data_IF_989999587310
#
_entry.id   IF_989999587310
#
_cell.length_a   1.000
_cell.length_b   1.000
_cell.length_c   1.000
_cell.angle_alpha   90.00
_cell.angle_beta   90.00
_cell.angle_gamma   90.00
#
_symmetry.space_group_name_H-M   'P 1'
#
loop_
_entity.id
_entity.type
_entity.pdbx_description
1 polymer ?
#
# COMPACT_ATOMS: atom_id res chain seq x y z
N UNK A 1 0.50 10.75 40.83
CA UNK A 1 0.00 11.65 40.09
C UNK A 1 -0.07 10.76 38.51
N UNK A 2 -1.01 10.60 38.23
CA UNK A 2 -0.32 9.84 36.46
C UNK A 2 0.22 10.85 35.57
N UNK A 3 1.12 10.63 35.10
CA UNK A 3 1.77 11.50 33.90
C UNK A 3 0.82 11.95 33.03
N UNK A 4 0.61 13.32 32.11
CA UNK A 4 -0.22 13.29 31.00
C UNK A 4 0.44 12.27 30.23
N UNK A 5 2.02 11.74 30.27
CA UNK A 5 2.04 10.90 29.18
C UNK A 5 1.52 9.49 29.78
N UNK A 6 1.32 9.23 31.01
CA UNK A 6 0.91 7.65 31.32
C UNK A 6 -1.21 8.16 30.43
N UNK A 7 -1.40 9.02 30.43
CA UNK A 7 -3.05 9.38 30.69
C UNK A 7 -3.21 8.94 29.25
N UNK A 8 -2.59 9.85 28.35
CA UNK A 8 -2.32 9.90 26.71
C UNK A 8 -1.78 8.77 26.06
N UNK A 9 -1.15 7.70 26.77
CA UNK A 9 -0.61 6.37 26.68
C UNK A 9 -1.46 5.07 26.73
N UNK A 10 -2.34 5.50 27.73
CA UNK A 10 -3.30 4.33 28.20
C UNK A 10 -4.49 4.34 27.06
N UNK A 11 -4.35 3.80 25.81
CA UNK A 11 -5.48 3.57 24.78
C UNK A 11 -6.50 3.38 25.48
N UNK A 12 -7.64 5.22 25.46
CA UNK A 12 -9.00 4.51 25.83
C UNK A 12 -8.90 4.41 23.77
N UNK A 13 -9.43 2.95 23.93
CA UNK A 13 -9.84 2.19 22.36
C UNK A 13 -10.06 2.70 21.54
N UNK A 14 -10.71 3.43 20.25
CA UNK A 14 -10.88 3.89 18.97
C UNK A 14 -11.59 4.85 19.14
N UNK A 15 -11.27 6.13 18.92
CA UNK A 15 -11.83 7.53 19.33
C UNK A 15 -12.43 7.63 18.02
N UNK A 16 -13.52 8.13 18.19
CA UNK A 16 -14.25 9.09 17.16
C UNK A 16 -13.64 10.05 16.73
N UNK A 17 -13.10 10.50 15.24
CA UNK A 17 -12.63 11.32 14.42
C UNK A 17 -13.73 12.70 14.24
N UNK A 18 -14.34 12.79 14.87
CA UNK A 18 -15.81 13.89 15.00
C UNK A 18 -15.20 15.37 14.33
N UNK A 19 -14.66 15.89 15.03
CA UNK A 19 -13.75 16.80 14.60
C UNK A 19 -12.65 16.93 13.94
N UNK A 20 -11.77 16.21 13.56
CA UNK A 20 -10.85 16.35 12.51
C UNK A 20 -11.87 16.73 11.34
N UNK A 21 -12.87 15.30 11.04
CA UNK A 21 -14.31 15.18 9.84
C UNK A 21 -14.66 16.68 9.74
N UNK A 22 -15.05 17.36 10.96
CA UNK A 22 -15.15 18.70 10.80
C UNK A 22 -14.60 19.81 9.80
N UNK A 23 -13.58 19.57 10.18
CA UNK A 23 -12.14 20.52 9.59
C UNK A 23 -11.71 20.30 8.21
N UNK A 24 -12.04 18.54 7.73
CA UNK A 24 -11.76 18.50 7.05
C UNK A 24 -12.72 18.50 5.56
N UNK A 25 -13.95 18.73 6.07
CA UNK A 25 -14.82 19.38 5.44
C UNK A 25 -14.92 20.97 5.38
N UNK A 26 -15.13 21.62 5.84
CA UNK A 26 -14.52 22.69 5.82
C UNK A 26 -13.36 23.02 4.95
N UNK A 27 -12.07 22.06 4.97
CA UNK A 27 -11.37 22.16 4.30
C UNK A 27 -11.18 21.69 2.69
N UNK A 28 -12.36 20.78 2.31
CA UNK A 28 -12.46 19.89 1.26
C UNK A 28 -12.23 21.06 0.12
N UNK A 29 -13.01 22.15 -0.02
CA UNK A 29 -12.53 23.19 -1.64
C UNK A 29 -11.17 23.32 -1.53
N UNK A 30 -10.54 23.64 -0.62
CA UNK A 30 -9.30 23.98 -0.70
C UNK A 30 -8.76 22.70 -1.23
N UNK A 31 -8.88 21.34 -0.68
CA UNK A 31 -7.78 20.11 -0.42
C UNK A 31 -8.60 19.67 -1.91
N UNK A 32 -9.99 20.17 -2.72
CA UNK A 32 -9.62 19.57 -4.13
C UNK A 32 -9.09 20.57 -4.88
N UNK A 33 -8.51 21.87 -4.85
CA UNK A 33 -7.76 22.73 -5.56
C UNK A 33 -6.42 22.27 -5.53
N UNK A 34 -6.33 22.05 -4.44
CA UNK A 34 -4.72 22.20 -4.04
C UNK A 34 -4.02 20.40 -4.29
N UNK A 35 -4.81 19.20 -3.81
CA UNK A 35 -5.02 18.21 -4.30
C UNK A 35 -4.59 17.71 -5.70
N UNK A 36 -5.70 18.22 -6.34
CA UNK A 36 -5.80 18.41 -8.24
C UNK A 36 -4.51 19.01 -8.42
N UNK A 37 -4.03 19.96 -8.23
CA UNK A 37 -2.54 20.39 -8.41
C UNK A 37 -1.59 18.84 -8.09
N UNK A 38 -1.72 18.40 -6.58
CA UNK A 38 -0.57 17.93 -6.80
C UNK A 38 -0.81 16.25 -7.68
N UNK A 39 -2.15 15.95 -7.84
CA UNK A 39 -2.08 14.38 -8.39
C UNK A 39 -1.36 15.09 -9.70
N UNK A 40 -1.64 15.92 -10.71
CA UNK A 40 -1.17 16.61 -11.63
C UNK A 40 0.92 16.32 -12.18
N UNK A 41 1.23 16.98 -10.60
CA UNK A 41 2.81 17.52 -10.55
C UNK A 41 3.21 16.25 -10.52
N UNK A 42 2.62 15.26 -9.04
CA UNK A 42 3.06 13.86 -8.72
C UNK A 42 2.47 12.60 -9.64
N UNK A 43 1.75 12.60 -10.04
CA UNK A 43 0.53 11.28 -10.58
C UNK A 43 1.15 11.64 -12.56
N UNK A 44 0.83 12.44 -12.67
CA UNK A 44 1.47 12.30 -14.44
C UNK A 44 2.71 12.07 -14.75
N UNK A 45 3.97 12.32 -14.39
CA UNK A 45 5.57 11.48 -14.43
C UNK A 45 5.25 10.05 -14.40
N UNK A 46 4.62 9.89 -12.72
CA UNK A 46 4.50 8.79 -12.85
C UNK A 46 3.83 7.48 -13.74
N UNK A 47 2.55 7.98 -14.21
CA UNK A 47 1.82 7.26 -15.03
C UNK A 47 2.77 7.21 -16.60
N UNK A 48 3.73 8.33 -16.88
CA UNK A 48 4.33 8.25 -18.24
C UNK A 48 5.34 6.80 -18.19
N UNK A 49 5.85 6.19 -16.69
CA UNK A 49 7.08 5.92 -16.38
C UNK A 49 6.36 4.51 -16.16
N UNK A 50 4.77 4.15 -15.47
CA UNK A 50 4.51 3.41 -15.46
C UNK A 50 3.70 2.61 -16.60
N UNK A 51 2.85 3.18 -17.14
CA UNK A 51 2.21 2.53 -18.43
C UNK A 51 3.06 2.02 -19.44
N UNK A 52 2.12 1.26 -20.15
CA UNK A 52 2.61 0.36 -20.87
C UNK A 52 2.36 0.86 -22.38
N UNK A 53 2.92 1.58 -23.64
CA UNK A 53 2.58 1.23 -25.11
C UNK A 53 1.68 2.86 -25.11
N UNK A 54 1.12 2.82 -25.59
CA UNK A 54 0.00 4.23 -25.74
C UNK A 54 -0.90 5.00 -24.68
N UNK A 55 -0.75 4.26 -23.05
CA UNK A 55 -1.31 4.24 -22.50
C UNK A 55 -0.30 5.73 -21.25
N UNK A 56 1.06 5.31 -21.86
CA UNK A 56 1.86 5.90 -21.09
C UNK A 56 1.55 8.31 -21.41
N UNK A 57 0.89 8.03 -22.75
CA UNK A 57 0.67 9.23 -22.72
C UNK A 57 -0.74 10.42 -22.40
N UNK A 58 -0.86 9.51 -21.27
CA UNK A 58 -2.19 9.80 -20.08
C UNK A 58 -2.19 11.05 -19.60
N UNK A 59 -2.77 12.04 -19.34
CA UNK A 59 -2.82 13.27 -18.35
C UNK A 59 -3.90 13.96 -18.18
N UNK A 60 -4.35 14.67 -16.93
CA UNK A 60 -5.68 15.22 -16.76
C UNK A 60 -5.66 16.11 -16.94
N UNK A 61 -7.27 16.29 -17.69
CA UNK A 61 -7.90 17.33 -18.78
C UNK A 61 -8.85 17.95 -16.92
N UNK A 62 -9.13 17.48 -16.65
CA UNK A 62 -10.04 17.64 -15.43
C UNK A 62 -9.92 16.93 -14.24
N UNK A 63 -10.01 17.66 -13.23
CA UNK A 63 -9.89 16.65 -11.51
C UNK A 63 -10.64 17.75 -11.00
N UNK A 64 -11.68 17.08 -10.52
CA UNK A 64 -12.66 17.64 -9.05
C UNK A 64 -12.67 16.30 -8.29
N UNK A 65 -12.75 16.44 -7.37
CA UNK A 65 -13.06 15.00 -6.32
C UNK A 65 -14.53 15.32 -5.50
N UNK A 66 -15.21 15.92 -6.54
CA UNK A 66 -16.18 16.65 -5.87
C UNK A 66 -16.38 16.97 -4.19
N UNK A 67 -17.98 17.06 -3.97
CA UNK A 67 -18.37 17.72 -2.60
C UNK A 67 -18.08 16.80 -1.64
N UNK A 68 -17.83 15.32 -1.71
CA UNK A 68 -18.14 14.29 -0.35
C UNK A 68 -16.45 14.13 -0.17
N UNK A 69 -16.03 14.91 1.30
CA UNK A 69 -14.94 14.57 2.08
C UNK A 69 -14.68 13.31 2.60
N UNK A 70 -13.68 13.34 2.26
CA UNK A 70 -12.97 12.17 3.51
C UNK A 70 -12.91 12.05 4.86
N UNK A 71 -13.74 10.75 5.48
CA UNK A 71 -13.68 10.61 6.53
C UNK A 71 -12.60 9.68 7.05
N UNK A 72 -12.48 10.36 8.33
CA UNK A 72 -11.45 9.59 9.46
C UNK A 72 -12.60 8.58 10.77
N UNK A 73 -11.96 7.88 10.85
CA UNK A 73 -12.81 7.31 12.22
C UNK A 73 -11.52 6.04 12.71
N UNK A 74 -11.88 5.62 14.09
CA UNK A 74 -11.30 4.44 14.54
C UNK A 74 -10.05 5.02 15.02
N UNK A 75 -9.98 6.05 15.84
CA UNK A 75 -8.42 7.09 16.18
C UNK A 75 -7.75 6.33 17.02
N UNK A 76 -6.33 5.72 16.91
CA UNK A 76 -5.53 5.45 17.97
C UNK A 76 -4.15 6.14 18.01
N UNK A 77 -4.38 6.57 18.90
CA UNK A 77 -2.86 7.66 19.33
C UNK A 77 -1.85 6.97 20.35
N UNK A 78 -0.46 6.85 19.98
CA UNK A 78 0.32 6.12 20.50
C UNK A 78 1.84 6.84 20.67
N UNK A 79 2.53 6.83 21.73
CA UNK A 79 3.98 7.72 21.37
C UNK A 79 4.45 6.27 21.31
N UNK A 80 5.85 7.26 19.92
CA UNK A 80 6.84 6.81 19.04
C UNK A 80 8.29 6.55 20.19
N UNK A 81 9.09 6.24 20.46
CA UNK A 81 10.43 5.91 20.93
C UNK A 81 11.11 6.94 20.62
N UNK A 82 11.07 7.94 19.86
CA UNK A 82 11.40 9.06 19.59
C UNK A 82 11.20 10.45 19.96
N UNK A 83 10.27 10.26 20.86
CA UNK A 83 9.43 11.70 21.49
C UNK A 83 8.40 11.64 20.04
N UNK A 84 7.96 11.36 19.21
CA UNK A 84 6.79 11.82 18.60
C UNK A 84 5.64 11.14 18.56
N UNK A 85 4.54 11.52 18.03
CA UNK A 85 3.41 10.78 18.41
C UNK A 85 2.93 10.74 16.95
N UNK A 86 2.64 9.15 17.06
CA UNK A 86 1.80 8.74 16.04
C UNK A 86 0.47 8.17 15.83
N UNK A 87 -0.41 8.72 15.18
CA UNK A 87 -2.14 8.78 14.68
C UNK A 87 -2.45 7.60 13.85
N UNK A 88 -2.87 6.55 14.31
CA UNK A 88 -2.85 5.79 13.38
C UNK A 88 -4.78 5.68 13.20
N UNK A 89 -5.29 5.12 12.28
CA UNK A 89 -6.69 5.78 11.90
C UNK A 89 -7.25 5.38 10.45
N UNK A 90 -8.24 4.80 10.31
CA UNK A 90 -9.29 4.16 9.37
C UNK A 90 -9.65 5.45 8.52
N UNK A 91 -8.78 5.80 6.98
CA UNK A 91 -9.21 6.50 5.94
C UNK A 91 -10.44 6.01 5.29
N UNK A 92 -12.02 6.69 4.84
CA UNK A 92 -12.70 6.22 4.00
C UNK A 92 -12.94 7.72 3.14
N UNK A 93 -12.89 7.48 1.73
CA UNK A 93 -13.51 8.34 0.65
C UNK A 93 -14.34 7.69 -0.19
N UNK A 94 -15.51 7.70 -0.38
CA UNK A 94 -16.48 7.25 -0.76
C UNK A 94 -17.69 8.62 -1.20
N UNK A 95 -17.04 8.76 -2.57
CA UNK A 95 -17.07 10.17 -3.16
C UNK A 95 -17.47 10.04 -4.39
N UNK A 96 -19.09 10.81 -4.95
CA UNK A 96 -19.14 11.27 -6.94
C UNK A 96 -17.93 12.17 -6.51
N UNK A 97 -17.05 11.74 -8.01
CA UNK A 97 -16.38 12.52 -8.77
C UNK A 97 -16.06 12.98 -10.22
N UNK A 98 -15.49 14.02 -10.61
CA UNK A 98 -15.33 14.48 -12.11
C UNK A 98 -13.92 14.31 -12.28
N UNK A 99 -13.11 13.28 -12.68
CA UNK A 99 -11.82 13.10 -13.33
C UNK A 99 -11.56 12.81 -14.43
N UNK A 100 -11.05 13.65 -15.13
CA UNK A 100 -10.97 13.07 -16.83
C UNK A 100 -9.55 13.07 -17.37
N UNK A 101 -9.02 12.10 -17.55
CA UNK A 101 -8.04 11.77 -18.48
C UNK A 101 -8.32 11.58 -19.82
N UNK A 102 -6.92 11.86 -20.80
CA UNK A 102 -7.10 11.48 -22.12
C UNK A 102 -5.47 11.40 -22.85
N UNK A 103 -5.57 10.63 -23.72
CA UNK A 103 -3.97 10.53 -24.36
C UNK A 103 -4.11 10.69 -25.45
N UNK A 104 -2.82 10.95 -26.28
CA UNK A 104 -2.72 10.53 -27.73
C UNK A 104 -3.86 9.59 -28.64
N UNK A 105 -3.87 8.47 -27.92
CA UNK A 105 -3.88 7.21 -28.71
C UNK A 105 -4.94 6.57 -28.07
N UNK A 106 -5.73 7.36 -26.98
CA UNK A 106 -6.46 6.90 -25.76
C UNK A 106 -7.73 7.33 -25.94
N UNK A 107 -8.69 6.65 -25.57
CA UNK A 107 -10.14 7.55 -25.91
C UNK A 107 -10.00 8.49 -24.44
N UNK A 108 -11.20 9.02 -24.58
CA UNK A 108 -11.26 9.99 -23.32
C UNK A 108 -12.18 9.09 -22.02
N UNK A 109 -11.35 8.86 -21.22
CA UNK A 109 -11.95 8.43 -20.04
C UNK A 109 -11.98 9.20 -18.60
N UNK A 110 -13.35 9.32 -18.33
CA UNK A 110 -13.90 9.94 -17.01
C UNK A 110 -14.10 8.98 -15.92
N UNK A 111 -13.75 9.10 -15.04
CA UNK A 111 -14.28 8.63 -13.50
C UNK A 111 -15.00 9.60 -12.38
N UNK A 112 -16.13 9.08 -12.14
CA UNK A 112 -17.19 9.24 -12.01
C UNK A 112 -17.67 8.92 -10.44
N UNK A 113 -16.97 8.06 -9.70
CA UNK A 113 -17.02 7.58 -8.60
C UNK A 113 -15.49 7.09 -7.83
N UNK A 114 -15.29 7.99 -7.08
CA UNK A 114 -13.74 6.59 -6.21
C UNK A 114 -14.29 6.48 -4.98
N UNK A 115 -13.97 5.10 -4.72
CA UNK A 115 -13.86 4.67 -3.25
C UNK A 115 -12.43 3.80 -2.87
N UNK A 116 -12.32 4.80 -1.67
CA UNK A 116 -10.40 4.64 -1.10
C UNK A 116 -10.63 4.24 0.72
N UNK A 117 -10.34 3.07 0.60
CA UNK A 117 -10.58 2.60 2.12
C UNK A 117 -8.95 2.28 2.33
N UNK A 118 -8.61 2.35 3.91
CA UNK A 118 -7.39 1.73 3.95
C UNK A 118 -6.83 2.54 5.85
N UNK A 119 -6.44 1.81 6.36
CA UNK A 119 -5.78 2.06 7.71
C UNK A 119 -4.51 3.01 7.72
N UNK A 120 -4.32 4.34 7.94
CA UNK A 120 -3.55 5.07 7.58
C UNK A 120 -2.46 5.74 8.86
N UNK A 121 -1.49 6.04 9.14
CA UNK A 121 -0.82 5.87 9.84
C UNK A 121 -0.05 7.60 9.86
N UNK A 122 -0.69 8.40 10.46
CA UNK A 122 0.27 10.21 10.72
C UNK A 122 1.38 9.96 11.96
N UNK A 123 2.47 10.27 11.02
CA UNK A 123 3.66 10.21 12.41
C UNK A 123 4.02 11.94 12.53
N UNK A 124 4.05 12.92 13.67
CA UNK A 124 4.57 13.87 13.83
C UNK A 124 5.92 13.82 14.64
N UNK A 125 6.62 13.81 13.79
CA UNK A 125 8.28 14.01 14.29
C UNK A 125 9.30 14.36 13.78
N UNK A 126 10.40 15.24 14.43
CA UNK A 126 10.35 15.44 15.81
C UNK A 126 9.10 16.84 15.93
N UNK A 127 9.51 16.00 17.46
CA UNK A 127 8.60 17.48 18.28
C UNK A 127 9.66 18.45 18.79
N UNK A 128 8.98 19.76 18.86
CA UNK A 128 10.46 20.31 19.40
C UNK A 128 9.62 21.75 20.16
N UNK A 129 10.94 22.17 20.67
CA UNK A 129 10.43 23.46 21.91
C UNK A 129 9.94 24.43 21.17
N UNK A 130 10.62 24.53 19.80
CA UNK A 130 10.05 25.59 18.75
C UNK A 130 8.63 25.69 18.26
N UNK A 131 7.69 27.16 18.74
CA UNK A 131 6.70 26.79 17.59
C UNK A 131 6.89 26.47 16.01
N UNK A 132 6.60 25.74 15.65
CA UNK A 132 4.99 25.14 15.74
C UNK A 132 4.83 23.79 16.68
N UNK A 133 5.75 23.64 17.53
CA UNK A 133 6.28 22.52 18.13
C UNK A 133 6.77 20.82 17.15
N UNK A 134 6.02 20.93 16.25
CA UNK A 134 5.99 20.07 15.43
C UNK A 134 7.22 20.20 13.82
N UNK A 135 8.28 19.18 13.69
CA UNK A 135 8.81 19.66 12.97
C UNK A 135 8.58 19.13 11.50
N UNK A 136 8.34 17.99 11.40
CA UNK A 136 7.53 17.50 10.28
C UNK A 136 6.12 16.20 10.97
N UNK A 137 5.37 16.80 9.51
CA UNK A 137 4.16 15.20 9.30
C UNK A 137 4.76 14.36 8.44
N UNK A 138 4.83 13.09 8.72
CA UNK A 138 4.61 12.31 8.19
C UNK A 138 3.61 10.85 7.92
N UNK A 139 2.40 11.44 6.51
CA UNK A 139 2.03 10.05 6.48
C UNK A 139 2.35 8.98 5.69
N UNK A 140 1.48 7.64 5.88
CA UNK A 140 1.32 6.34 5.12
C UNK A 140 0.20 5.62 5.38
N UNK A 141 -0.15 4.64 4.61
CA UNK A 141 -0.86 3.38 4.88
C UNK A 141 -0.08 2.36 5.22
N UNK A 142 -0.97 1.76 6.37
CA UNK A 142 -0.07 1.03 7.03
C UNK A 142 -0.24 -0.57 5.72
N UNK A 143 -0.98 -0.70 5.60
CA UNK A 143 -1.18 -1.30 4.13
C UNK A 143 -1.38 -0.99 2.66
N UNK A 144 -1.47 -1.61 1.55
CA UNK A 144 -1.96 -1.00 0.36
C UNK A 144 -3.66 -1.00 0.63
N UNK A 145 -4.16 0.31 0.37
CA UNK A 145 -5.30 0.55 0.57
C UNK A 145 -6.63 0.19 -0.45
N UNK A 146 -7.62 -0.28 -0.52
CA UNK A 146 -8.12 -0.78 -1.40
C UNK A 146 -8.64 0.66 -2.06
N UNK A 147 -8.66 0.70 -3.41
CA UNK A 147 -9.03 1.59 -4.14
C UNK A 147 -10.10 1.05 -5.42
N UNK A 148 -11.37 1.44 -5.42
CA UNK A 148 -12.62 1.18 -6.43
C UNK A 148 -12.78 2.28 -7.20
N UNK A 149 -12.92 2.09 -8.37
CA UNK A 149 -13.23 3.73 -9.60
C UNK A 149 -14.41 2.95 -10.66
N UNK A 150 -15.18 4.02 -10.32
CA UNK A 150 -16.34 3.67 -11.56
C UNK A 150 -16.15 4.72 -12.49
N UNK A 151 -16.50 4.01 -13.72
CA UNK A 151 -16.32 4.48 -14.92
C UNK A 151 -17.17 5.30 -16.08
N UNK A 152 -17.12 6.25 -16.38
CA UNK A 152 -18.27 7.07 -17.33
C UNK A 152 -18.40 6.71 -18.48
N UNK A 153 -19.54 6.19 -19.14
CA UNK A 153 -19.46 5.68 -20.47
C UNK A 153 -18.85 4.59 -21.30
N UNK A 154 -19.27 3.54 -20.99
CA UNK A 154 -18.16 2.91 -21.59
C UNK A 154 -18.84 2.24 -23.28
N UNK A 155 -18.76 2.92 -24.05
CA UNK A 155 -19.51 2.41 -25.85
C UNK A 155 -18.53 1.38 -25.93
N UNK A 156 -17.39 1.29 -25.30
CA UNK A 156 -16.71 0.52 -26.28
C UNK A 156 -16.38 -0.78 -24.90
N UNK A 157 -16.92 -1.64 -24.65
CA UNK A 157 -17.16 -2.42 -23.54
C UNK A 157 -15.34 -3.23 -23.59
N UNK A 158 -14.98 -3.62 -24.48
CA UNK A 158 -13.91 -4.80 -24.54
C UNK A 158 -12.65 -3.86 -24.14
N UNK A 159 -11.82 -2.79 -24.99
CA UNK A 159 -10.75 -2.31 -24.62
C UNK A 159 -10.75 -1.20 -23.11
N UNK A 160 -12.60 -1.15 -23.22
CA UNK A 160 -12.75 -0.05 -21.74
C UNK A 160 -12.16 -0.65 -20.46
N UNK A 161 -13.00 -2.02 -20.24
CA UNK A 161 -12.71 -3.16 -18.99
C UNK A 161 -11.04 -3.33 -19.11
N UNK A 162 -9.99 -3.25 -19.93
CA UNK A 162 -9.18 -3.66 -19.98
C UNK A 162 -7.90 -2.29 -19.45
N UNK A 163 -8.65 -1.13 -20.06
CA UNK A 163 -8.50 0.32 -19.76
C UNK A 163 -8.17 0.74 -17.84
N UNK A 164 -9.48 0.51 -17.71
CA UNK A 164 -10.01 0.00 -16.13
C UNK A 164 -8.95 -0.06 -15.45
N UNK A 165 -8.48 -1.74 -15.55
CA UNK A 165 -7.89 -2.52 -15.16
C UNK A 165 -6.48 -2.02 -14.86
N UNK A 166 -5.81 -1.48 -16.43
CA UNK A 166 -4.64 -0.98 -15.72
C UNK A 166 -4.80 0.35 -15.30
N UNK A 167 -5.28 1.18 -15.64
CA UNK A 167 -5.39 2.81 -14.93
C UNK A 167 -5.28 2.84 -13.55
N UNK A 168 -6.48 2.03 -12.95
CA UNK A 168 -6.55 1.73 -11.72
C UNK A 168 -5.34 0.75 -11.26
N UNK A 169 -4.80 -0.20 -11.65
CA UNK A 169 -3.98 -0.81 -10.99
C UNK A 169 -2.37 0.40 -10.72
N UNK A 170 -2.53 0.88 -11.71
CA UNK A 170 -1.66 2.31 -11.77
C UNK A 170 -1.66 3.11 -11.11
N UNK A 171 -2.60 3.49 -10.34
CA UNK A 171 -3.00 4.58 -9.63
C UNK A 171 -2.54 4.23 -8.49
N UNK A 172 -3.24 3.20 -8.15
CA UNK A 172 -3.27 2.12 -6.43
C UNK A 172 -1.70 2.28 -6.48
N UNK A 173 -1.11 1.45 -7.63
CA UNK A 173 0.45 1.22 -7.37
C UNK A 173 1.24 2.59 -7.40
N UNK A 174 0.69 3.63 -7.88
CA UNK A 174 1.68 4.92 -7.56
C UNK A 174 1.19 5.24 -6.30
N UNK A 175 0.03 5.03 -5.34
CA UNK A 175 -0.16 5.01 -4.15
C UNK A 175 0.55 4.41 -3.29
N UNK A 176 0.72 3.25 -3.45
CA UNK A 176 1.52 2.21 -2.93
C UNK A 176 2.86 3.02 -2.48
N UNK A 177 3.95 3.10 -4.19
CA UNK A 177 5.31 3.37 -3.69
C UNK A 177 5.29 4.56 -3.29
N UNK A 178 4.46 5.19 -3.11
CA UNK A 178 4.57 6.68 -2.61
C UNK A 178 4.34 6.24 -0.62
N UNK A 179 3.41 6.17 -0.78
CA UNK A 179 2.45 6.71 0.77
C UNK A 179 1.93 5.02 1.70
N UNK A 180 2.54 3.86 0.87
CA UNK A 180 2.56 3.14 1.58
C UNK A 180 3.78 2.40 2.41
N UNK A 181 4.03 2.09 4.02
CA UNK A 181 4.87 1.81 4.55
C UNK A 181 6.21 0.97 3.70
N UNK A 182 6.83 0.72 3.77
CA UNK A 182 7.84 1.76 4.45
C UNK A 182 7.99 3.23 3.72
N UNK A 183 7.37 3.42 3.10
CA UNK A 183 7.62 4.60 2.49
C UNK A 183 6.44 5.61 3.24
N UNK A 184 7.21 7.22 2.81
CA UNK A 184 6.03 7.99 3.94
C UNK A 184 6.42 9.11 2.94
N UNK A 185 4.94 9.93 3.32
CA UNK A 185 5.13 10.78 2.49
C UNK A 185 5.46 11.91 3.35
N UNK A 186 6.20 13.19 3.28
CA UNK A 186 6.89 14.11 4.40
C UNK A 186 6.70 15.19 4.13
N UNK A 187 5.69 15.81 4.97
CA UNK A 187 5.39 17.56 4.78
C UNK A 187 6.18 18.39 6.26
N UNK A 188 7.56 19.31 5.32
CA UNK A 188 7.69 19.76 6.73
C UNK A 188 6.66 20.94 7.62
N UNK A 189 6.62 21.15 8.31
CA UNK A 189 6.17 22.18 9.21
C UNK A 189 7.10 23.09 9.87
N UNK A 190 8.09 22.82 10.05
CA UNK A 190 9.16 23.70 10.14
C UNK A 190 10.18 23.72 9.18
N UNK A 191 11.03 24.39 8.14
CA UNK A 191 11.63 24.93 6.62
C UNK A 191 12.84 24.80 7.57
N UNK A 192 13.31 24.82 8.92
CA UNK A 192 15.09 24.86 9.40
C UNK A 192 14.69 23.32 9.92
N UNK A 193 14.12 22.07 10.11
CA UNK A 193 14.08 20.93 10.82
C UNK A 193 14.49 20.52 9.85
N UNK A 194 15.43 19.97 10.74
CA UNK A 194 16.59 18.70 9.86
C UNK A 194 15.98 17.15 8.97
N UNK A 195 15.94 16.71 8.34
CA UNK A 195 15.41 15.58 7.47
C UNK A 195 15.89 14.46 7.95
N UNK A 196 17.32 14.75 9.17
CA UNK A 196 17.49 13.26 9.62
C UNK A 196 17.22 12.80 10.57
N UNK A 197 16.47 14.30 11.70
CA UNK A 197 15.45 13.89 12.27
C UNK A 197 14.52 13.16 12.64
N UNK A 198 13.90 12.84 11.32
CA UNK A 198 12.78 12.79 11.15
C UNK A 198 12.69 11.05 10.41
N UNK A 199 13.74 10.55 10.35
CA UNK A 199 13.91 9.54 10.13
C UNK A 199 13.81 8.48 11.33
N UNK A 200 13.00 7.27 10.55
CA UNK A 200 12.46 6.47 11.72
C UNK A 200 13.67 5.03 11.28
N UNK A 201 14.66 4.50 12.15
CA UNK A 201 15.41 3.19 12.79
C UNK A 201 14.40 2.45 12.42
N UNK A 202 14.87 1.53 11.61
CA UNK A 202 14.21 0.01 11.56
C UNK A 202 14.57 -0.61 12.88
N UNK A 203 13.19 -1.07 13.72
CA UNK A 203 13.17 -1.58 14.49
C UNK A 203 13.92 -3.67 14.65
N UNK A 204 14.64 -3.62 13.66
CA UNK A 204 15.50 -4.72 13.62
C UNK A 204 15.37 -5.25 11.96
N UNK A 205 15.78 -6.75 11.88
CA UNK A 205 16.16 -7.11 10.64
C UNK A 205 15.21 -8.82 10.98
N UNK A 206 14.19 -8.68 9.83
CA UNK A 206 13.64 -10.40 9.57
C UNK A 206 14.19 -11.43 8.79
N UNK A 207 15.00 -12.35 9.44
CA UNK A 207 16.09 -13.55 8.91
C UNK A 207 14.45 -14.70 8.31
N UNK A 208 14.25 -14.49 7.36
CA UNK A 208 13.32 -15.58 6.69
C UNK A 208 14.75 -16.87 6.40
N UNK A 209 14.47 -18.10 6.72
CA UNK A 209 14.81 -18.95 6.17
C UNK A 209 13.73 -20.21 5.33
N UNK A 210 14.20 -20.30 4.39
CA UNK A 210 13.41 -21.19 3.53
C UNK A 210 13.80 -22.62 3.23
N UNK A 211 13.50 -23.40 4.36
CA UNK A 211 13.78 -25.06 4.46
C UNK A 211 13.61 -25.82 2.92
N UNK A 212 12.38 -26.24 3.10
CA UNK A 212 11.89 -27.27 2.30
C UNK A 212 10.45 -27.11 1.85
N UNK A 213 10.19 -27.46 0.99
CA UNK A 213 8.62 -27.89 0.57
C UNK A 213 8.40 -29.10 0.56
N UNK A 214 7.45 -29.51 0.71
CA UNK A 214 7.33 -31.21 0.22
C UNK A 214 5.64 -31.57 -0.70
N UNK A 215 5.58 -32.32 -1.08
CA UNK A 215 4.19 -32.22 -1.88
C UNK A 215 3.64 -31.75 -2.59
N UNK A 216 4.63 -30.65 -3.54
CA UNK A 216 4.27 -29.74 -4.57
C UNK A 216 4.07 -31.08 -5.71
N UNK A 217 2.58 -30.35 -6.22
CA UNK A 217 2.04 -31.27 -7.43
C UNK A 217 2.14 -30.24 -8.40
N UNK A 218 2.00 -30.70 -9.56
CA UNK A 218 2.18 -29.99 -11.16
C UNK A 218 0.71 -29.66 -10.55
N UNK A 219 0.40 -28.70 -12.37
CA UNK A 219 -0.88 -28.55 -12.64
C UNK A 219 -1.81 -29.98 -13.18
N UNK A 220 -2.83 -29.55 -12.48
CA UNK A 220 -3.74 -30.89 -13.57
C UNK A 220 -4.13 -30.72 -14.99
N UNK A 221 -3.59 -31.46 -16.13
CA UNK A 221 -3.38 -31.30 -17.00
C UNK A 221 -4.61 -31.87 -17.35
N UNK A 222 -5.55 -31.27 -18.41
CA UNK A 222 -6.75 -31.55 -19.49
C UNK A 222 -6.41 -33.20 -19.33
N UNK A 223 -7.61 -34.04 -19.78
CA UNK A 223 -8.22 -35.44 -20.02
C UNK A 223 -6.83 -36.05 -20.73
N UNK A 224 -6.81 -35.65 -21.92
CA UNK A 224 -5.78 -35.96 -23.20
C UNK A 224 -4.31 -36.04 -22.95
N UNK A 225 -3.43 -34.93 -21.52
CA UNK A 225 -2.11 -34.73 -21.18
C UNK A 225 -1.85 -35.42 -20.18
N UNK A 226 -3.03 -36.37 -19.46
CA UNK A 226 -3.21 -37.15 -18.94
C UNK A 226 -2.30 -38.92 -18.92
N UNK A 227 -2.39 -39.45 -19.70
CA UNK A 227 -2.47 -40.23 -20.77
C UNK A 227 -1.14 -39.63 -21.17
N UNK A 228 -0.31 -38.97 -21.29
CA UNK A 228 1.30 -38.55 -21.40
C UNK A 228 1.59 -38.76 -20.46
N UNK A 229 1.23 -37.99 -19.25
CA UNK A 229 2.27 -37.54 -18.02
C UNK A 229 2.57 -39.15 -17.34
N UNK A 230 1.47 -40.17 -17.93
CA UNK A 230 2.37 -41.49 -17.34
C UNK A 230 3.52 -41.92 -17.94
N UNK A 231 4.40 -41.42 -19.09
CA UNK A 231 5.32 -41.87 -19.87
C UNK A 231 6.51 -40.75 -19.52
N UNK A 232 6.47 -39.61 -18.98
CA UNK A 232 7.07 -38.45 -18.87
C UNK A 232 6.84 -38.38 -17.34
N UNK A 233 7.39 -38.51 -16.71
CA UNK A 233 7.61 -37.53 -15.19
C UNK A 233 7.81 -36.52 -14.84
N UNK A 234 7.09 -35.79 -15.19
CA UNK A 234 7.19 -34.10 -15.56
C UNK A 234 7.37 -33.60 -13.78
N UNK A 235 8.89 -33.46 -13.48
CA UNK A 235 9.46 -33.04 -11.81
C UNK A 235 8.76 -31.59 -12.12
N UNK A 236 8.25 -31.02 -11.25
CA UNK A 236 7.94 -29.17 -11.37
C UNK A 236 9.00 -28.39 -10.88
N UNK A 237 9.76 -27.55 -11.89
CA UNK A 237 10.55 -26.68 -11.39
C UNK A 237 10.08 -25.84 -10.27
N UNK A 238 10.18 -26.08 -8.65
CA UNK A 238 9.98 -25.48 -7.85
C UNK A 238 10.65 -23.85 -7.74
N UNK A 239 10.20 -22.58 -7.19
CA UNK A 239 10.58 -21.67 -6.78
C UNK A 239 9.74 -21.11 -5.68
N UNK A 240 10.39 -20.82 -4.79
CA UNK A 240 9.50 -19.88 -3.69
C UNK A 240 10.18 -18.16 -3.95
N UNK A 241 9.10 -17.24 -4.15
CA UNK A 241 8.91 -15.56 -4.12
C UNK A 241 8.27 -15.60 -2.41
N UNK A 242 9.45 -14.86 -1.66
CA UNK A 242 8.83 -14.55 -0.70
C UNK A 242 8.90 -12.76 -0.97
N UNK A 243 7.67 -12.12 -0.99
CA UNK A 243 7.46 -10.91 -0.30
C UNK A 243 7.45 -9.95 0.91
N UNK A 244 8.38 -8.80 1.29
CA UNK A 244 8.16 -8.09 2.20
C UNK A 244 7.87 -6.88 1.74
N UNK A 245 7.01 -5.88 2.39
CA UNK A 245 6.64 -5.01 2.57
C UNK A 245 7.70 -4.16 2.61
N UNK A 246 8.96 -4.10 3.41
CA UNK A 246 10.08 -3.34 3.37
C UNK A 246 11.43 -3.27 1.83
N UNK A 247 10.72 -4.82 1.32
CA UNK A 247 12.36 -5.20 0.04
C UNK A 247 11.49 -5.96 -1.06
N UNK A 248 11.94 -4.80 -1.95
CA UNK A 248 12.00 -5.30 -3.67
C UNK A 248 11.84 -7.18 -3.33
N UNK A 249 11.07 -7.51 -4.91
CA UNK A 249 10.62 -9.01 -4.83
C UNK A 249 12.03 -9.59 -5.25
N UNK A 250 12.30 -10.97 -4.03
CA UNK A 250 13.59 -11.68 -4.22
C UNK A 250 12.84 -13.08 -4.65
N UNK A 251 13.45 -13.88 -5.89
CA UNK A 251 13.23 -15.22 -5.85
C UNK A 251 14.28 -15.95 -5.74
N UNK A 252 13.78 -17.30 -5.35
CA UNK A 252 15.02 -18.30 -5.17
C UNK A 252 14.49 -19.52 -5.79
N UNK A 253 15.49 -20.18 -6.16
CA UNK A 253 15.74 -21.30 -6.88
C UNK A 253 15.56 -22.53 -5.75
N UNK A 254 14.49 -23.73 -5.21
CA UNK A 254 15.31 -24.42 -4.29
C UNK A 254 15.61 -25.37 -4.92
N UNK A 255 16.70 -25.64 -4.65
CA UNK A 255 17.65 -26.41 -5.09
C UNK A 255 17.57 -28.26 -4.46
N UNK A 256 17.40 -29.07 -5.76
CA UNK A 256 17.05 -30.06 -5.52
C UNK A 256 18.44 -30.52 -4.64
N UNK A 257 18.27 -31.58 -3.41
CA UNK A 257 18.77 -32.15 -2.94
C UNK A 257 18.16 -33.79 -3.07
N UNK A 258 18.83 -34.61 -4.05
CA UNK A 258 18.52 -36.09 -4.14
C UNK A 258 18.94 -36.59 -2.88
N UNK A 259 17.61 -36.92 -2.00
CA UNK A 259 17.76 -38.11 -0.81
C UNK A 259 16.69 -38.89 -0.71
N UNK A 260 17.18 -40.23 -1.17
CA UNK A 260 16.54 -41.28 -1.51
C UNK A 260 15.41 -42.06 -0.25
N UNK A 261 14.24 -41.55 -0.14
CA UNK A 261 13.64 -42.54 0.83
C UNK A 261 11.80 -42.62 0.60
N UNK A 262 11.26 -43.99 0.80
CA UNK A 262 10.53 -44.42 0.41
C UNK A 262 8.94 -44.24 0.83
N UNK A 263 8.04 -44.89 -0.03
CA UNK A 263 6.34 -44.71 -0.02
C UNK A 263 5.88 -44.67 0.82
N UNK A 264 5.19 -43.94 1.62
CA UNK A 264 3.43 -43.65 1.65
C UNK A 264 2.82 -42.42 2.69
N UNK A 265 1.49 -42.28 2.02
CA UNK A 265 0.70 -41.33 3.18
C UNK A 265 0.42 -40.24 3.00
N UNK A 266 -0.51 -39.73 2.43
CA UNK A 266 -1.24 -38.62 2.27
C UNK A 266 -0.66 -37.40 2.79
N UNK A 267 -0.50 -36.41 1.87
CA UNK A 267 0.29 -35.08 2.46
C UNK A 267 -0.33 -33.86 2.57
N UNK A 268 -1.05 -33.49 3.38
CA UNK A 268 -1.12 -32.00 3.69
C UNK A 268 0.39 -30.98 3.20
N UNK A 269 -0.15 -30.19 2.83
CA UNK A 269 0.85 -29.10 2.53
C UNK A 269 1.72 -28.77 3.94
N UNK A 270 3.12 -28.42 4.24
CA UNK A 270 3.58 -27.99 5.75
C UNK A 270 4.47 -27.41 4.95
N UNK A 271 4.47 -25.89 5.14
CA UNK A 271 6.12 -25.05 5.47
C UNK A 271 6.54 -25.33 6.28
N UNK A 272 7.60 -25.10 6.53
CA UNK A 272 8.77 -25.39 7.84
C UNK A 272 9.03 -23.71 7.75
N UNK A 273 8.38 -22.78 7.96
CA UNK A 273 9.35 -21.50 8.14
C UNK A 273 9.74 -20.82 9.53
N UNK A 274 11.04 -21.28 9.58
CA UNK A 274 12.01 -20.40 10.91
C UNK A 274 12.34 -19.27 11.00
N UNK A 275 11.18 -18.75 11.66
CA UNK A 275 11.38 -17.46 12.11
C UNK A 275 12.37 -17.06 13.29
N UNK A 276 13.55 -16.55 13.18
CA UNK A 276 14.48 -15.98 14.45
C UNK A 276 14.48 -14.34 14.37
N UNK A 277 13.85 -13.95 15.69
CA UNK A 277 13.91 -12.60 15.99
C UNK A 277 15.38 -12.62 16.65
N UNK A 278 16.28 -12.26 16.05
CA UNK A 278 17.67 -11.52 17.06
C UNK A 278 16.96 -9.81 17.44
N UNK A 279 16.30 -10.15 18.34
CA UNK A 279 15.75 -8.37 19.16
C UNK A 279 16.64 -8.66 20.29
N UNK A 280 17.64 -8.40 20.71
CA UNK A 280 18.30 -8.04 22.11
C UNK A 280 17.28 -7.02 22.53
N UNK A 281 16.45 -7.04 23.23
CA UNK A 281 15.31 -6.75 24.00
C UNK A 281 15.93 -7.16 25.11
N UNK A 282 16.74 -5.99 26.07
CA UNK A 282 16.69 -5.52 27.20
C UNK A 282 15.11 -4.60 27.11
N UNK A 283 14.52 -4.96 28.32
CA UNK A 283 13.13 -4.78 28.54
C UNK A 283 13.67 -2.70 29.20
#
# INVERSE_FOLDING_TARGET
MASLVDTLTASRGAESAGFLNDIIAHLWPNINIAGGRMLKQVVEPMLDSMLPGPLSTLRFTKLDFGTTPIKLSNVEVHKTKLEGIKLDMDLEWDGLCDIELEGKMVPKVGIEHVKLRGRMAVLLCPLTDIIPLIGAVQFAFINPPTLELDFTDAANIADFALINKVVRKSILNIITSMTVLPNRYLVKLDPSNDYFKTFQHHHGVIRLTIEKATGITGQKKGKVKRFLDKIVKDVPDCYCQVKSISVPRRSGALRHRRTHMSRSGTRRMTFLLRTTNRSSLSI
#
